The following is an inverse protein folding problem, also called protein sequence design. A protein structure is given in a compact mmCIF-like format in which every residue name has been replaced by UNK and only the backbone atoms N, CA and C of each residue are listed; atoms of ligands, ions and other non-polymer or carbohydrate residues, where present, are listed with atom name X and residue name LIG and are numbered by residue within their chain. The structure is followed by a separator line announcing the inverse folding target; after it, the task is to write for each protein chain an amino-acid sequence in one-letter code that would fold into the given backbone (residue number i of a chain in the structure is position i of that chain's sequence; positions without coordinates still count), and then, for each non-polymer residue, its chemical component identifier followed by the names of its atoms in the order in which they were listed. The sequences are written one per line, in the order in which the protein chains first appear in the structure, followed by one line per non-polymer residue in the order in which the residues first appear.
data_IF_733312047790
#
_entry.id   IF_733312047790
#
_cell.length_a   1.000
_cell.length_b   1.000
_cell.length_c   1.000
_cell.angle_alpha   90.00
_cell.angle_beta   90.00
_cell.angle_gamma   90.00
#
_symmetry.space_group_name_H-M   'P 1'
#
loop_
_entity.id
_entity.type
_entity.pdbx_description
1 polymer ?
#
# COMPACT_ATOMS: atom_id res chain seq x y z
N UNK A 1 -13.85 12.28 -12.41
CA UNK A 1 -12.67 12.79 -13.24
C UNK A 1 -13.25 13.54 -15.23
N UNK A 2 -13.37 14.77 -15.33
CA UNK A 2 -13.67 14.58 -16.39
C UNK A 2 -12.87 13.53 -17.28
N UNK A 3 -13.54 13.25 -18.89
CA UNK A 3 -13.34 12.04 -19.32
C UNK A 3 -11.75 12.31 -20.45
N UNK A 4 -11.37 13.66 -20.04
CA UNK A 4 -10.04 13.54 -20.78
C UNK A 4 -8.76 13.41 -19.77
N UNK A 5 -9.16 13.16 -18.30
CA UNK A 5 -7.98 12.94 -17.24
C UNK A 5 -8.44 11.46 -16.88
N UNK A 6 -7.34 10.65 -16.86
CA UNK A 6 -7.26 9.40 -16.96
C UNK A 6 -6.81 8.87 -15.71
N UNK A 7 -7.28 7.61 -14.97
CA UNK A 7 -6.09 7.13 -13.63
C UNK A 7 -4.23 6.28 -14.28
N UNK A 8 -3.61 6.52 -13.20
CA UNK A 8 -2.27 6.28 -13.58
C UNK A 8 -2.27 4.31 -14.51
N UNK A 9 -3.63 3.69 -13.63
CA UNK A 9 -3.58 2.29 -14.25
C UNK A 9 -4.08 2.18 -15.54
N UNK A 10 -5.01 3.11 -15.87
CA UNK A 10 -5.36 3.32 -17.44
C UNK A 10 -4.19 3.36 -18.43
N UNK A 11 -3.66 4.46 -18.13
CA UNK A 11 -2.17 4.99 -18.65
C UNK A 11 -1.15 3.44 -18.81
N UNK A 12 -0.68 3.36 -17.80
CA UNK A 12 -0.26 1.77 -17.66
C UNK A 12 -0.18 1.03 -18.69
N UNK A 13 -1.88 0.88 -18.94
CA UNK A 13 -2.86 -0.54 -19.27
C UNK A 13 -2.72 -0.27 -21.23
N UNK A 14 -2.45 1.00 -21.56
CA UNK A 14 -2.58 1.64 -22.36
C UNK A 14 -0.93 1.83 -23.37
N UNK A 15 -0.10 1.29 -22.25
CA UNK A 15 1.02 1.42 -22.19
C UNK A 15 1.91 -0.34 -22.75
N UNK A 16 0.66 -0.84 -22.61
CA UNK A 16 0.99 -2.84 -22.09
C UNK A 16 1.24 -3.10 -20.68
N UNK A 17 1.47 -2.75 -20.02
CA UNK A 17 1.25 -2.80 -18.85
C UNK A 17 -0.17 -3.96 -18.32
N UNK A 18 0.14 -5.10 -17.87
CA UNK A 18 -0.98 -5.54 -16.95
C UNK A 18 -1.48 -5.26 -15.55
N UNK A 19 -2.64 -4.55 -15.46
CA UNK A 19 -2.98 -3.66 -14.23
C UNK A 19 -3.82 -4.42 -13.30
N UNK A 20 -3.59 -4.64 -11.68
CA UNK A 20 -4.29 -5.41 -11.59
C UNK A 20 -4.25 -4.27 -9.88
N UNK A 21 -5.92 -4.05 -9.11
CA UNK A 21 -6.16 -3.74 -7.70
C UNK A 21 -6.07 -4.89 -6.76
N UNK A 22 -5.54 -5.47 -5.67
CA UNK A 22 -5.95 -6.24 -4.43
C UNK A 22 -6.42 -5.61 -3.18
N UNK A 23 -7.35 -4.77 -2.85
CA UNK A 23 -8.69 -5.00 -3.61
C UNK A 23 -9.57 -3.57 -3.27
N UNK A 24 -8.53 -2.26 -3.34
CA UNK A 24 -9.71 -1.24 -2.39
C UNK A 24 -10.07 -0.22 -3.75
N UNK A 25 -11.14 0.07 -4.07
CA UNK A 25 -11.79 1.25 -4.89
C UNK A 25 -12.29 2.25 -4.56
N UNK A 26 -11.72 2.96 -3.40
CA UNK A 26 -12.53 4.33 -2.37
C UNK A 26 -11.64 5.51 -3.28
N UNK A 27 -12.18 5.45 -4.28
CA UNK A 27 -11.61 6.49 -5.66
C UNK A 27 -12.50 8.06 -5.17
N UNK A 28 -13.79 7.80 -4.73
CA UNK A 28 -15.00 9.36 -4.74
C UNK A 28 -15.35 10.09 -6.30
N UNK A 29 -14.97 9.28 -6.74
CA UNK A 29 -15.41 9.40 -8.30
C UNK A 29 -15.84 7.89 -9.20
N UNK A 30 -16.78 8.41 -10.17
CA UNK A 30 -16.86 7.15 -10.97
C UNK A 30 -15.80 6.86 -11.74
N UNK A 31 -14.84 5.29 -11.76
CA UNK A 31 -13.88 4.93 -12.53
C UNK A 31 -14.30 4.81 -13.49
N UNK A 32 -13.27 4.68 -15.16
CA UNK A 32 -13.81 4.12 -15.68
C UNK A 32 -13.82 2.34 -16.16
N UNK A 33 -14.11 1.56 -16.90
CA UNK A 33 -14.20 0.45 -16.99
C UNK A 33 -12.63 -0.23 -17.12
N UNK A 34 -11.73 1.12 -17.86
CA UNK A 34 -10.80 0.45 -18.28
C UNK A 34 -9.11 0.55 -16.72
N UNK A 35 -9.80 1.08 -16.33
CA UNK A 35 -8.99 1.31 -15.02
C UNK A 35 -7.96 0.52 -14.79
N UNK A 36 -8.67 -0.93 -14.66
CA UNK A 36 -8.06 -2.11 -14.49
C UNK A 36 -7.94 -3.33 -15.30
N UNK A 37 -7.21 -4.08 -15.65
CA UNK A 37 -7.41 -5.49 -16.10
C UNK A 37 -8.19 -6.29 -15.03
N UNK A 38 -7.65 -6.76 -13.66
CA UNK A 38 -8.30 -7.27 -12.77
C UNK A 38 -8.33 -6.14 -11.36
N UNK A 39 -9.24 -6.30 -10.68
CA UNK A 39 -9.64 -5.20 -9.85
C UNK A 39 -10.75 -6.04 -8.68
N UNK A 40 -9.98 -6.98 -7.81
CA UNK A 40 -10.57 -7.90 -7.10
C UNK A 40 -10.07 -8.36 -5.88
N UNK A 41 -10.39 -8.87 -5.08
CA UNK A 41 -9.51 -9.80 -3.81
C UNK A 41 -8.44 -10.91 -4.15
N UNK A 42 -8.61 -11.21 -5.61
CA UNK A 42 -7.98 -12.00 -6.39
C UNK A 42 -6.88 -11.74 -7.33
N UNK A 43 -7.11 -10.27 -7.87
CA UNK A 43 -6.50 -9.67 -8.36
C UNK A 43 -4.83 -9.68 -8.21
N UNK A 44 -3.81 -10.38 -9.09
CA UNK A 44 -2.55 -10.35 -8.80
C UNK A 44 -1.53 -10.63 -9.88
N UNK A 45 -0.28 -10.42 -10.07
CA UNK A 45 0.63 -10.09 -11.60
C UNK A 45 0.43 -11.33 -12.46
N UNK A 46 0.73 -12.92 -11.20
CA UNK A 46 0.23 -14.41 -11.90
C UNK A 46 -1.00 -14.65 -12.46
N UNK A 47 -1.75 -13.67 -12.66
CA UNK A 47 -3.10 -13.86 -13.44
C UNK A 47 -2.89 -12.81 -14.82
N UNK A 48 -1.86 -12.35 -15.14
CA UNK A 48 -1.40 -11.45 -16.65
C UNK A 48 -1.65 -13.08 -17.63
N UNK A 49 -2.16 -12.55 -18.66
CA UNK A 49 -2.06 -13.31 -19.84
C UNK A 49 -0.60 -13.93 -20.56
N UNK A 50 0.15 -13.54 -20.20
CA UNK A 50 1.82 -13.90 -20.78
C UNK A 50 2.22 -13.58 -19.97
N UNK A 51 3.55 -14.68 -19.41
CA UNK A 51 4.62 -14.43 -18.26
C UNK A 51 5.15 -13.74 -18.25
N UNK A 52 5.40 -12.69 -19.76
CA UNK A 52 6.81 -12.10 -20.21
C UNK A 52 5.81 -10.25 -19.77
N UNK A 53 4.72 -10.56 -19.94
CA UNK A 53 4.16 -9.09 -19.94
C UNK A 53 4.61 -8.33 -18.83
N UNK A 54 5.00 -6.58 -18.74
CA UNK A 54 5.14 -6.53 -17.61
C UNK A 54 3.80 -6.08 -16.86
N UNK A 55 4.09 -5.50 -15.81
CA UNK A 55 3.01 -5.35 -14.85
C UNK A 55 3.06 -4.55 -13.86
N UNK A 56 1.49 -3.48 -13.33
CA UNK A 56 1.33 -2.63 -12.36
C UNK A 56 0.29 -3.01 -11.84
N UNK A 57 1.14 -3.38 -10.50
CA UNK A 57 -0.07 -4.50 -9.18
C UNK A 57 0.39 -3.87 -8.07
N UNK A 58 -1.44 -2.90 -7.56
CA UNK A 58 -1.33 -2.43 -6.16
C UNK A 58 -2.02 -3.37 -5.08
N UNK A 59 -1.49 -3.32 -4.07
CA UNK A 59 -1.87 -4.02 -2.87
C UNK A 59 -2.05 -3.16 -1.45
N UNK A 60 -3.72 -3.59 -1.17
CA UNK A 60 -3.89 -2.94 -0.20
C UNK A 60 -4.11 -3.29 1.14
N UNK A 61 -3.35 -3.27 1.65
CA UNK A 61 -3.16 -4.18 3.51
C UNK A 61 -4.41 -3.49 4.49
N UNK A 62 -5.17 -3.55 4.46
CA UNK A 62 -6.49 -3.43 5.25
C UNK A 62 -6.61 -4.15 6.89
N UNK A 63 -5.09 -4.75 7.06
CA UNK A 63 -5.17 -4.71 8.68
C UNK A 63 -4.53 -3.29 9.68
N UNK A 64 -3.86 -2.61 9.05
CA UNK A 64 -3.64 -1.13 9.71
C UNK A 64 -4.33 -0.40 10.01
N UNK A 65 -5.56 -0.35 8.99
CA UNK A 65 -6.51 0.48 9.13
C UNK A 65 -7.10 0.83 10.51
N UNK A 66 -7.72 2.23 10.86
CA UNK A 66 -8.15 2.26 12.00
C UNK A 66 -9.50 1.64 12.71
N UNK A 67 -10.10 1.09 11.48
CA UNK A 67 -11.04 0.04 12.14
C UNK A 67 -10.60 -1.68 12.75
N UNK A 68 -9.20 -1.55 12.77
CA UNK A 68 -8.67 -2.35 13.49
C UNK A 68 -8.42 -1.94 15.13
N UNK A 69 -8.43 -0.81 15.05
CA UNK A 69 -8.36 -0.59 16.70
C UNK A 69 -9.58 -0.65 17.18
N UNK A 70 -11.17 -1.12 16.90
CA UNK A 70 -11.86 -0.80 17.56
C UNK A 70 -12.40 -2.43 17.42
N UNK A 71 -13.41 -2.82 18.68
CA UNK A 71 -14.10 -4.00 18.42
C UNK A 71 -15.32 -3.97 17.64
N UNK A 72 -14.78 -4.19 16.18
CA UNK A 72 -15.84 -4.28 15.13
C UNK A 72 -15.47 -5.64 14.62
N UNK A 73 -16.71 -6.40 14.30
CA UNK A 73 -16.53 -7.82 13.50
C UNK A 73 -16.56 -7.28 12.25
N UNK A 74 -15.52 -7.33 11.47
CA UNK A 74 -15.87 -7.12 9.73
C UNK A 74 -14.92 -8.08 9.35
N UNK A 75 -15.53 -8.85 8.30
CA UNK A 75 -14.42 -9.75 7.44
C UNK A 75 -13.30 -9.43 7.22
N UNK A 76 -11.93 -10.34 7.12
CA UNK A 76 -10.81 -9.56 6.80
C UNK A 76 -10.40 -10.46 5.89
N UNK A 77 -9.81 -9.92 4.95
CA UNK A 77 -9.36 -10.75 3.74
C UNK A 77 -7.85 -10.73 3.79
N UNK A 78 -7.52 -12.24 3.74
CA UNK A 78 -6.14 -12.07 3.82
C UNK A 78 -5.13 -11.67 2.25
N UNK A 79 -4.66 -10.52 2.27
CA UNK A 79 -4.19 -10.34 0.90
C UNK A 79 -2.83 -10.73 0.11
N UNK A 80 -2.83 -10.88 -0.96
CA UNK A 80 -1.25 -11.48 -1.66
C UNK A 80 -1.66 -13.22 -1.57
N UNK A 81 -2.50 -13.86 -1.07
CA UNK A 81 -2.61 -15.23 -1.22
C UNK A 81 -2.91 -15.48 -2.70
N UNK A 82 -2.07 -16.74 -3.43
CA UNK A 82 -1.68 -17.31 -4.57
C UNK A 82 -1.05 -18.37 -4.75
N UNK A 83 -1.79 -18.97 -5.30
CA UNK A 83 -3.15 -19.09 -6.15
C UNK A 83 -3.94 -18.91 -5.23
N UNK A 84 -5.12 -18.55 -6.01
CA UNK A 84 -6.38 -17.95 -4.98
C UNK A 84 -7.26 -19.73 -4.93
N UNK A 85 -6.09 -20.47 -4.47
CA UNK A 85 -7.35 -21.77 -4.07
C UNK A 85 -8.34 -21.58 -3.30
N UNK A 86 -9.10 -21.82 -4.24
CA UNK A 86 -10.74 -22.17 -3.56
C UNK A 86 -10.86 -21.90 -2.02
N UNK A 87 -11.38 -19.96 -1.92
CA UNK A 87 -11.78 -19.41 -0.92
C UNK A 87 -10.70 -18.81 -0.40
N UNK A 88 -10.53 -17.59 -0.55
CA UNK A 88 -10.17 -16.60 0.44
C UNK A 88 -10.57 -17.10 1.81
N UNK A 89 -9.47 -18.06 2.45
CA UNK A 89 -9.85 -17.93 4.09
C UNK A 89 -10.59 -16.42 4.40
N UNK A 90 -12.04 -16.68 4.48
CA UNK A 90 -12.56 -15.52 4.68
C UNK A 90 -11.92 -15.64 6.19
N UNK A 91 -10.89 -14.62 7.00
CA UNK A 91 -10.95 -14.88 8.42
C UNK A 91 -12.02 -14.77 8.90
N UNK A 92 -13.17 -15.36 9.56
CA UNK A 92 -14.14 -15.24 9.35
C UNK A 92 -13.73 -14.57 11.14
N UNK A 93 -13.93 -12.97 11.28
CA UNK A 93 -13.90 -12.41 12.41
C UNK A 93 -15.43 -12.20 13.27
N UNK A 94 -14.93 -13.57 13.75
CA UNK A 94 -15.68 -14.38 14.59
C UNK A 94 -14.86 -13.91 15.98
N UNK A 95 -13.97 -13.13 15.41
CA UNK A 95 -12.75 -12.70 16.69
C UNK A 95 -13.20 -11.18 16.47
N UNK A 96 -13.58 -10.63 18.10
CA UNK A 96 -13.57 -9.47 18.11
C UNK A 96 -11.50 -9.00 18.15
N UNK A 97 -11.61 -7.66 17.43
CA UNK A 97 -10.12 -6.96 17.39
C UNK A 97 -9.29 -7.12 18.75
N UNK A 98 -10.10 -7.61 19.97
CA UNK A 98 -9.56 -7.10 21.55
C UNK A 98 -9.18 -8.94 21.31
N UNK A 99 -9.64 -10.03 20.88
CA UNK A 99 -9.38 -11.36 20.82
C UNK A 99 -8.16 -11.50 20.32
N UNK A 100 -7.86 -10.73 19.16
CA UNK A 100 -6.51 -10.79 18.11
C UNK A 100 -4.80 -10.31 19.45
N UNK A 101 -4.29 -11.58 19.65
CA UNK A 101 -3.42 -11.41 20.40
C UNK A 101 -2.29 -10.26 19.61
N UNK A 102 -2.04 -9.32 21.01
CA UNK A 102 -1.11 -8.43 20.89
C UNK A 102 0.49 -9.42 20.39
N UNK A 103 0.96 -9.15 19.49
CA UNK A 103 2.36 -9.62 18.95
C UNK A 103 3.74 -8.36 19.60
N UNK A 104 3.53 -7.60 20.03
CA UNK A 104 4.78 -6.67 20.65
C UNK A 104 4.52 -7.30 21.87
N UNK A 105 5.84 -7.31 22.49
CA UNK A 105 6.36 -8.15 23.78
C UNK A 105 5.81 -7.40 24.56
N UNK A 106 5.89 -8.07 26.27
CA UNK A 106 5.02 -7.24 27.03
C UNK A 106 6.38 -5.96 27.66
N UNK A 107 7.91 -7.26 27.26
CA UNK A 107 8.58 -5.59 28.26
C UNK A 107 9.25 -5.10 27.15
N UNK A 108 8.94 -4.75 25.88
CA UNK A 108 9.02 -3.38 25.29
C UNK A 108 8.49 -1.95 25.72
N UNK A 109 9.20 -1.42 25.71
CA UNK A 109 8.81 -0.23 26.25
C UNK A 109 7.73 0.44 24.93
N UNK A 110 6.70 1.38 25.20
CA UNK A 110 6.11 1.49 23.86
C UNK A 110 5.54 3.25 24.40
N UNK A 111 6.54 4.51 23.75
CA UNK A 111 6.64 5.35 24.01
C UNK A 111 4.98 5.91 23.91
N UNK A 112 4.16 6.61 24.43
CA UNK A 112 2.78 6.79 24.16
C UNK A 112 3.55 8.66 23.99
N UNK A 113 2.50 8.97 22.85
CA UNK A 113 2.37 10.55 22.37
C UNK A 113 2.07 11.29 23.50
N UNK A 114 2.29 12.35 23.74
CA UNK A 114 2.05 13.24 24.70
C UNK A 114 0.67 13.56 24.86
N UNK A 115 -0.13 13.45 23.56
CA UNK A 115 -1.15 14.09 23.48
C UNK A 115 -2.66 12.63 23.61
N UNK A 116 -1.82 11.70 24.00
CA UNK A 116 -2.74 10.29 24.09
C UNK A 116 -2.63 10.47 25.89
N UNK A 117 -3.79 9.58 26.49
CA UNK A 117 -3.66 8.93 27.82
C UNK A 117 -2.12 8.04 28.20
N UNK A 118 -1.73 8.90 29.31
CA UNK A 118 -0.30 8.59 29.91
C UNK A 118 -0.69 7.43 30.49
N UNK A 119 -1.02 6.35 30.43
CA UNK A 119 -1.94 5.39 31.31
C UNK A 119 -1.99 3.71 30.27
N UNK A 120 -2.66 2.67 31.49
CA UNK A 120 -2.59 1.44 30.63
C UNK A 120 -3.35 1.40 29.09
N UNK A 121 -4.26 2.61 29.24
CA UNK A 121 -5.21 2.51 27.64
C UNK A 121 -4.67 3.10 26.68
N UNK A 122 -3.63 4.39 26.99
CA UNK A 122 -3.01 4.84 26.05
C UNK A 122 -1.70 3.71 25.53
N UNK A 123 -1.29 3.19 26.09
CA UNK A 123 0.28 2.02 26.38
C UNK A 123 -0.98 0.70 25.01
N UNK A 124 -2.06 0.35 25.53
CA UNK A 124 -2.62 -0.60 25.03
C UNK A 124 -3.01 -0.57 23.41
N UNK A 125 -3.67 1.01 22.97
CA UNK A 125 -3.33 1.53 22.03
C UNK A 125 -2.36 1.18 21.17
N UNK A 126 -1.08 2.00 21.44
CA UNK A 126 0.11 1.79 20.95
C UNK A 126 0.38 0.53 20.77
N UNK A 127 0.56 -0.76 21.57
CA UNK A 127 0.91 -1.87 21.69
C UNK A 127 -0.50 -2.75 20.15
N UNK A 128 -1.36 -2.22 20.38
CA UNK A 128 -2.52 -2.58 19.35
C UNK A 128 -2.11 -2.20 17.88
N UNK A 129 -2.10 -0.95 17.81
CA UNK A 129 -1.52 -0.39 16.60
C UNK A 129 -0.01 -1.14 16.00
N UNK A 130 1.16 -0.95 16.62
CA UNK A 130 1.94 -1.87 16.47
C UNK A 130 1.86 -3.02 16.01
N UNK A 131 0.81 -4.19 16.47
CA UNK A 131 0.67 -5.29 16.30
C UNK A 131 -0.06 -4.79 14.87
N UNK A 132 -0.76 -4.29 14.72
CA UNK A 132 -1.45 -4.36 13.42
C UNK A 132 -0.44 -3.99 12.49
N UNK A 133 0.91 -3.02 12.27
CA UNK A 133 1.43 -2.92 11.71
C UNK A 133 2.47 -4.13 11.49
N UNK A 134 3.21 -5.13 12.60
CA UNK A 134 3.74 -6.12 12.14
C UNK A 134 2.90 -7.10 11.12
N UNK A 135 1.61 -7.47 11.77
CA UNK A 135 0.92 -7.88 10.49
C UNK A 135 0.99 -7.50 8.95
N UNK A 136 1.17 -6.47 8.92
CA UNK A 136 0.83 -5.79 7.85
C UNK A 136 2.31 -5.84 6.93
N UNK A 137 3.13 -6.05 7.77
CA UNK A 137 4.52 -6.13 7.92
C UNK A 137 5.12 -7.91 7.17
N UNK A 138 4.42 -8.94 7.63
CA UNK A 138 4.43 -9.58 6.91
C UNK A 138 3.56 -10.53 5.96
N UNK A 139 2.73 -9.13 5.93
CA UNK A 139 1.39 -9.64 4.57
C UNK A 139 2.82 -8.92 3.36
N UNK A 140 3.31 -8.01 3.33
CA UNK A 140 4.39 -7.11 2.26
C UNK A 140 5.07 -7.90 2.32
N UNK A 141 5.89 -9.30 3.37
CA UNK A 141 6.97 -9.78 3.03
C UNK A 141 6.83 -11.36 2.14
N UNK A 142 5.26 -11.68 2.58
CA UNK A 142 4.25 -12.29 1.44
C UNK A 142 4.69 -11.95 0.38
N UNK A 143 4.02 -10.92 -0.25
CA UNK A 143 4.43 -10.23 -1.98
C UNK A 143 5.90 -10.91 -2.34
N UNK A 144 6.72 -10.12 -1.64
CA UNK A 144 7.96 -10.71 -1.57
C UNK A 144 8.72 -11.26 -2.04
N UNK A 145 8.07 -12.66 -1.25
CA UNK A 145 8.54 -14.00 -1.30
C UNK A 145 8.04 -13.94 -2.51
N UNK A 146 6.99 -13.91 -3.47
CA UNK A 146 5.98 -14.63 -4.16
C UNK A 146 6.42 -13.62 -5.57
N UNK A 147 7.24 -12.99 -5.26
CA UNK A 147 8.51 -11.62 -6.22
C UNK A 147 9.48 -12.61 -6.70
N UNK A 148 10.15 -13.35 -5.37
CA UNK A 148 11.51 -13.63 -5.73
C UNK A 148 11.10 -15.34 -6.25
N UNK A 149 10.34 -16.10 -5.61
CA UNK A 149 9.71 -17.47 -6.26
C UNK A 149 9.28 -17.54 -7.87
N UNK A 150 8.91 -16.28 -8.47
CA UNK A 150 8.70 -15.93 -9.42
C UNK A 150 9.33 -15.73 -10.39
N UNK A 151 11.18 -15.56 -9.74
CA UNK A 151 12.17 -14.60 -10.21
C UNK A 151 12.24 -13.18 -11.16
N UNK A 152 11.01 -12.58 -10.29
CA UNK A 152 10.57 -11.25 -10.61
C UNK A 152 11.35 -10.02 -9.70
N UNK A 153 11.98 -10.37 -8.62
CA UNK A 153 11.99 -9.50 -7.56
C UNK A 153 12.86 -8.38 -7.80
N UNK A 154 14.08 -8.68 -8.65
CA UNK A 154 15.46 -8.02 -9.07
C UNK A 154 15.40 -7.48 -10.45
N UNK A 155 14.04 -7.79 -11.05
CA UNK A 155 12.73 -7.10 -11.66
C UNK A 155 11.97 -5.81 -11.54
N UNK A 156 11.65 -6.19 -10.32
CA UNK A 156 10.20 -5.09 -10.29
C UNK A 156 11.07 -3.84 -9.32
N UNK A 157 10.35 -2.50 -9.54
CA UNK A 157 10.24 -1.58 -8.84
C UNK A 157 9.07 -2.04 -7.74
N UNK A 158 9.28 -2.22 -6.18
CA UNK A 158 8.42 -2.08 -5.32
C UNK A 158 8.25 -1.01 -4.12
N UNK A 159 7.18 0.10 -4.40
CA UNK A 159 6.91 0.95 -3.84
C UNK A 159 6.09 0.87 -2.58
N UNK A 160 6.21 0.85 -1.50
CA UNK A 160 5.72 0.61 -0.24
C UNK A 160 5.50 2.27 0.40
N UNK A 161 4.39 2.84 0.59
CA UNK A 161 3.55 3.96 1.48
C UNK A 161 2.80 3.53 2.33
N UNK A 162 2.04 4.99 3.24
CA UNK A 162 1.12 4.54 3.75
C UNK A 162 0.21 6.09 2.78
N UNK A 163 -1.07 5.59 2.58
CA UNK A 163 -1.55 6.64 1.81
C UNK A 163 -2.03 8.01 3.36
N UNK A 164 -2.19 6.99 4.53
CA UNK A 164 -1.95 8.83 5.54
C UNK A 164 -1.39 8.33 7.02
N UNK A 165 -1.15 8.71 8.15
CA UNK A 165 -1.14 8.71 9.28
C UNK A 165 -1.84 7.93 10.09
N UNK A 166 -1.92 7.20 10.85
CA UNK A 166 -2.03 6.06 11.74
C UNK A 166 -2.89 6.24 12.30
N UNK A 167 -3.64 5.22 13.09
CA UNK A 167 -5.31 5.29 13.28
C UNK A 167 -5.65 5.96 14.54
N UNK A 168 -4.62 6.33 15.33
CA UNK A 168 -4.63 7.32 16.80
C UNK A 168 -5.50 8.69 16.27
N UNK A 169 -5.83 9.18 17.72
CA UNK A 169 -6.12 10.99 17.54
C UNK A 169 -4.64 11.74 17.03
N UNK A 170 -4.94 12.72 16.48
CA UNK A 170 -3.99 13.82 15.46
C UNK A 170 -3.61 12.75 13.95
N UNK A 171 -3.81 11.78 13.91
CA UNK A 171 -3.26 11.26 12.35
C UNK A 171 -4.25 11.17 11.60
N UNK A 172 -4.79 10.10 11.28
CA UNK A 172 -5.63 10.14 9.77
C UNK A 172 -6.73 11.48 10.51
N UNK A 173 -7.04 11.91 8.93
CA UNK A 173 -8.07 12.91 8.86
C UNK A 173 -7.77 14.34 9.19
N UNK A 174 -6.19 14.66 9.97
CA UNK A 174 -5.97 15.96 10.57
C UNK A 174 -4.65 16.06 9.86
N UNK A 175 -4.04 17.84 10.14
CA UNK A 175 -3.22 18.23 9.36
C UNK A 175 -2.03 18.31 10.01
N UNK A 176 -1.91 17.61 10.95
CA UNK A 176 -0.85 17.26 12.09
C UNK A 176 0.40 16.38 11.06
N UNK A 177 1.85 16.56 11.74
CA UNK A 177 2.85 16.31 11.03
C UNK A 177 2.68 14.29 10.92
N UNK A 178 1.70 14.25 12.33
CA UNK A 178 1.31 12.31 12.43
C UNK A 178 0.05 12.08 11.49
N UNK A 179 0.03 13.32 10.64
CA UNK A 179 -1.40 12.65 9.78
C UNK A 179 -0.77 13.01 8.68
N UNK A 180 0.38 13.37 7.84
CA UNK A 180 0.97 14.18 6.58
C UNK A 180 2.37 13.46 6.55
N UNK A 181 3.28 13.45 7.24
CA UNK A 181 4.10 12.76 7.17
C UNK A 181 4.57 10.70 7.71
N UNK A 182 4.42 10.64 5.98
CA UNK A 182 3.99 9.30 6.20
C UNK A 182 5.12 8.31 5.44
N UNK A 183 5.21 7.23 5.60
CA UNK A 183 6.75 6.67 5.36
C UNK A 183 6.64 5.61 3.79
N UNK A 184 7.72 6.73 3.46
CA UNK A 184 7.58 5.75 1.97
C UNK A 184 9.32 4.77 1.41
N UNK A 185 9.03 4.05 1.11
CA UNK A 185 10.30 3.00 0.62
C UNK A 185 9.63 2.85 -0.58
N UNK A 186 11.37 2.91 -1.17
CA UNK A 186 11.07 2.46 -2.75
C UNK A 186 12.18 1.20 -2.78
N UNK A 187 12.41 -0.14 -3.52
CA UNK A 187 13.02 -1.04 -3.60
C UNK A 187 12.99 -1.09 -5.08
N UNK A 188 14.86 -0.57 -5.41
CA UNK A 188 14.74 -0.72 -6.86
C UNK A 188 15.12 -2.38 -7.22
N UNK A 189 15.52 -2.43 -8.61
CA UNK A 189 15.63 -4.03 -9.33
C UNK A 189 17.22 -3.75 -8.53
N UNK A 190 17.34 -4.99 -8.55
CA UNK A 190 18.87 -5.93 -7.88
C UNK A 190 19.45 -4.70 -6.97
N UNK A 191 18.17 -4.70 -5.65
CA UNK A 191 18.64 -3.76 -4.46
C UNK A 191 19.68 -2.15 -4.70
N UNK A 192 19.80 -2.24 -6.21
CA UNK A 192 20.28 -0.87 -6.10
C UNK A 192 19.80 0.31 -4.94
N UNK A 193 20.79 1.22 -4.99
CA UNK A 193 20.56 2.26 -3.92
C UNK A 193 19.72 1.92 -2.55
N UNK A 194 20.09 0.83 -2.03
CA UNK A 194 19.78 -0.09 -1.28
C UNK A 194 20.60 0.60 -0.03
N UNK A 195 19.61 0.90 0.89
CA UNK A 195 20.42 2.32 2.35
C UNK A 195 20.32 3.55 2.27
N UNK A 196 20.08 4.22 0.97
CA UNK A 196 20.06 5.44 0.34
C UNK A 196 18.90 5.99 1.26
N UNK A 197 18.85 7.65 1.64
CA UNK A 197 17.95 8.52 2.45
C UNK A 197 17.62 9.33 1.15
N UNK A 198 16.32 9.83 1.38
CA UNK A 198 15.98 10.83 0.27
C UNK A 198 15.02 11.90 1.40
N UNK A 199 15.72 13.13 1.78
CA UNK A 199 14.96 14.40 2.41
C UNK A 199 14.20 15.21 1.64
N UNK A 200 14.00 15.07 0.47
CA UNK A 200 13.35 16.16 -0.36
C UNK A 200 11.59 15.90 -0.06
N UNK A 201 11.08 16.91 0.25
CA UNK A 201 9.29 17.27 0.27
C UNK A 201 9.05 16.88 -1.19
N UNK A 202 8.03 15.27 -1.11
CA UNK A 202 7.36 14.93 -1.74
C UNK A 202 5.94 14.79 -1.22
N UNK A 203 4.96 14.87 -2.43
CA UNK A 203 3.30 15.11 -2.11
C UNK A 203 3.38 13.66 -2.85
N UNK A 204 1.17 13.36 -2.86
CA UNK A 204 0.73 12.85 -3.55
C UNK A 204 0.46 12.48 -4.91
N UNK A 205 0.11 14.14 -4.95
CA UNK A 205 0.27 14.51 -6.56
C UNK A 205 1.72 14.35 -7.63
N UNK A 206 2.86 13.96 -6.76
CA UNK A 206 4.24 13.57 -7.25
C UNK A 206 4.14 12.20 -7.89
N UNK A 207 2.98 11.41 -7.06
CA UNK A 207 3.19 9.86 -7.35
C UNK A 207 2.88 9.54 -8.75
N UNK A 208 1.68 10.13 -9.20
CA UNK A 208 1.27 9.62 -10.67
C UNK A 208 2.55 9.47 -11.68
N UNK A 209 2.88 11.21 -11.98
CA UNK A 209 3.83 11.23 -12.81
C UNK A 209 5.43 10.63 -12.25
N UNK A 210 5.20 9.91 -10.99
CA UNK A 210 6.88 9.16 -10.80
C UNK A 210 6.93 7.85 -11.28
N UNK A 211 5.38 7.32 -10.86
CA UNK A 211 5.19 5.75 -11.44
C UNK A 211 5.65 5.58 -12.95
N UNK A 212 4.73 6.67 -13.57
CA UNK A 212 4.71 6.62 -15.18
C UNK A 212 6.52 6.40 -15.75
N UNK A 213 7.19 7.92 -14.89
CA UNK A 213 8.47 8.03 -15.56
C UNK A 213 9.22 6.90 -14.81
N UNK A 214 9.09 5.77 -13.85
CA UNK A 214 9.94 5.15 -13.45
C UNK A 214 9.67 3.85 -14.42
N UNK A 215 8.11 3.91 -15.30
CA UNK A 215 7.73 2.92 -16.34
C UNK A 215 7.92 3.00 -18.03
N UNK A 216 8.92 4.73 -17.96
CA UNK A 216 9.37 4.92 -19.00
C UNK A 216 8.38 5.46 -20.18
N UNK A 217 7.57 5.87 -19.37
CA UNK A 217 5.91 6.62 -19.66
C UNK A 217 5.89 7.80 -19.11
N UNK A 218 5.72 8.96 -20.52
CA UNK A 218 6.14 10.52 -20.09
C UNK A 218 4.11 10.94 -19.86
N UNK A 219 4.64 11.37 -18.52
CA UNK A 219 3.06 12.22 -17.82
C UNK A 219 2.28 12.97 -18.87
N UNK A 220 1.13 12.67 -18.10
CA UNK A 220 -0.12 13.67 -19.32
C UNK A 220 0.03 15.08 -18.96
N UNK A 221 0.29 16.03 -19.79
CA UNK A 221 0.22 17.48 -19.61
C UNK A 221 -0.70 18.22 -18.06
N UNK A 222 -1.78 17.35 -18.35
CA UNK A 222 -2.66 17.37 -17.19
C UNK A 222 -2.26 17.35 -15.64
N UNK A 223 -1.57 16.25 -15.78
CA UNK A 223 -0.78 16.00 -14.07
C UNK A 223 0.04 17.61 -13.81
N UNK A 224 0.11 17.60 -12.22
CA UNK A 224 0.67 19.23 -11.60
C UNK A 224 1.67 18.47 -11.12
N UNK A 225 1.63 17.41 -10.46
CA UNK A 225 2.45 16.88 -9.70
C UNK A 225 3.82 16.92 -10.95
N UNK A 226 5.03 16.66 -10.13
CA UNK A 226 6.15 16.25 -10.54
C UNK A 226 7.20 15.15 -10.28
N UNK A 227 7.56 14.56 -11.40
CA UNK A 227 8.69 13.40 -11.33
C UNK A 227 10.19 13.31 -10.27
N UNK A 228 9.80 12.86 -9.36
CA UNK A 228 11.03 12.76 -8.53
C UNK A 228 12.06 11.57 -8.23
N UNK A 229 11.23 10.79 -9.03
CA UNK A 229 12.18 9.79 -9.95
C UNK A 229 11.65 8.90 -11.37
N UNK A 230 13.00 8.38 -12.05
CA UNK A 230 12.41 7.25 -13.06
C UNK A 230 13.62 8.27 -13.96
N UNK A 231 13.10 8.07 -15.26
CA UNK A 231 14.02 8.62 -16.73
C UNK A 231 13.22 10.12 -16.85
N UNK A 232 12.10 10.45 -16.92
CA UNK A 232 11.42 11.83 -16.37
C UNK A 232 11.26 12.42 -15.18
N UNK A 233 12.20 12.60 -14.48
CA UNK A 233 12.04 13.27 -13.18
C UNK A 233 12.73 14.20 -13.61
N UNK A 234 12.43 15.39 -12.45
CA UNK A 234 12.32 16.57 -12.63
C UNK A 234 13.32 17.14 -11.48
N UNK A 235 14.87 17.20 -12.16
CA UNK A 235 16.30 17.73 -10.91
C UNK A 235 15.86 19.09 -10.86
#
# INVERSE_FOLDING_TARGET
PPPAVKMVSEIMRENGYYTTNNAKEDYQFFKSELAWDDSSIYAHWRNRPEDNSPFFSVFNFGVSHESRMWNFKKDVFEVGVFPPERGVKKINSKYDNTDIPLLVPKDLEVKIPPYLPQNEIGENAMRRMYTNIIRMDKGVGKILDQLEEDGLLDKTIVVWYSDHGGPLPRQKRLLYDSGLRVPLIIRYPNGSRAGERDDRLISFVDFPPTLLSMAGIKAPIYMEGQAFEGIFNSD
#
